data_IF_998224070238
#
_entry.id   IF_998224070238
#
_cell.length_a   1.000
_cell.length_b   1.000
_cell.length_c   1.000
_cell.angle_alpha   90.00
_cell.angle_beta   90.00
_cell.angle_gamma   90.00
#
_symmetry.space_group_name_H-M   'P 1'
#
loop_
_entity.id
_entity.type
_entity.pdbx_description
1 polymer ?
#
# COMPACT_ATOMS: atom_id res chain seq x y z
N UNK A 1 38.38 26.95 -32.65
CA UNK A 1 37.65 26.63 -33.36
C UNK A 1 35.71 26.49 -33.03
N UNK A 2 35.26 26.91 -34.25
CA UNK A 2 33.68 26.94 -34.10
C UNK A 2 32.86 25.61 -34.24
N UNK A 3 32.04 24.74 -33.21
CA UNK A 3 31.35 23.43 -33.78
C UNK A 3 30.79 24.26 -35.24
N UNK A 4 30.92 22.83 -36.32
CA UNK A 4 29.49 23.03 -37.54
C UNK A 4 28.21 22.94 -37.10
N UNK A 5 27.80 23.24 -37.97
CA UNK A 5 26.14 23.27 -37.64
C UNK A 5 25.52 21.98 -37.28
N UNK A 6 26.15 21.24 -37.27
CA UNK A 6 25.94 19.65 -37.42
C UNK A 6 26.15 18.91 -35.99
N UNK A 7 27.26 19.50 -35.41
CA UNK A 7 27.60 18.96 -34.18
C UNK A 7 27.26 20.26 -33.37
N UNK A 8 26.41 21.62 -33.58
CA UNK A 8 25.77 21.90 -32.59
C UNK A 8 24.29 21.19 -32.40
N UNK A 9 23.94 21.18 -33.89
CA UNK A 9 22.07 20.33 -33.54
C UNK A 9 22.68 18.83 -32.66
N UNK A 10 23.40 18.25 -32.97
CA UNK A 10 23.76 17.33 -32.52
C UNK A 10 24.15 17.34 -30.72
N UNK A 11 25.01 17.77 -30.00
CA UNK A 11 24.61 18.27 -28.76
C UNK A 11 23.55 18.80 -28.33
N UNK A 12 22.89 19.61 -29.17
CA UNK A 12 21.06 19.87 -28.63
C UNK A 12 20.53 18.94 -28.27
N UNK A 13 20.33 18.28 -29.35
CA UNK A 13 19.54 16.46 -29.44
C UNK A 13 19.90 15.70 -28.30
N UNK A 14 21.28 15.81 -28.00
CA UNK A 14 21.76 15.06 -26.91
C UNK A 14 21.29 15.78 -25.43
N UNK A 15 21.79 16.86 -25.30
CA UNK A 15 21.40 17.44 -24.06
C UNK A 15 19.70 17.68 -23.99
N UNK A 16 19.12 17.60 -24.90
CA UNK A 16 17.76 17.16 -24.70
C UNK A 16 16.96 15.88 -24.39
N UNK A 17 17.66 14.68 -24.68
CA UNK A 17 17.42 13.10 -24.57
C UNK A 17 17.81 12.93 -23.11
N UNK A 18 18.90 13.60 -22.36
CA UNK A 18 19.53 13.38 -21.28
C UNK A 18 18.30 14.17 -20.06
N UNK A 19 18.05 15.70 -20.52
CA UNK A 19 17.54 16.00 -19.37
C UNK A 19 15.86 15.41 -19.75
N UNK A 20 15.12 15.25 -20.52
CA UNK A 20 14.35 14.19 -20.73
C UNK A 20 14.29 13.20 -19.55
N UNK A 21 15.53 12.29 -19.73
CA UNK A 21 15.63 11.06 -19.20
C UNK A 21 16.00 11.34 -17.72
N UNK A 22 15.83 12.15 -17.02
CA UNK A 22 16.60 12.75 -15.98
C UNK A 22 15.03 13.12 -15.27
N UNK A 23 14.57 13.88 -15.91
CA UNK A 23 12.76 14.33 -15.49
C UNK A 23 12.20 12.85 -15.54
N UNK A 24 12.18 12.29 -16.05
CA UNK A 24 11.60 10.69 -16.03
C UNK A 24 11.79 9.82 -14.94
N UNK A 25 13.24 9.95 -14.60
CA UNK A 25 13.24 9.05 -13.27
C UNK A 25 13.08 9.84 -12.29
N UNK A 26 13.02 11.35 -12.11
CA UNK A 26 12.55 11.99 -11.38
C UNK A 26 11.31 11.68 -10.97
N UNK A 27 10.44 12.14 -11.99
CA UNK A 27 8.69 11.37 -11.43
C UNK A 27 8.63 10.15 -11.46
N UNK A 28 9.34 9.43 -12.22
CA UNK A 28 9.59 7.87 -11.42
C UNK A 28 9.83 7.66 -9.72
N UNK A 29 11.08 8.47 -9.12
CA UNK A 29 11.20 7.78 -8.19
C UNK A 29 9.94 9.45 -7.24
N UNK A 30 9.74 10.27 -7.75
CA UNK A 30 8.47 10.98 -6.53
C UNK A 30 6.92 10.07 -7.02
N UNK A 31 6.97 9.76 -7.40
CA UNK A 31 5.53 8.56 -8.02
C UNK A 31 5.85 7.29 -6.92
N UNK A 32 7.04 6.55 -7.12
CA UNK A 32 7.87 5.74 -5.54
C UNK A 32 7.48 6.31 -4.38
N UNK A 33 7.55 7.49 -4.06
CA UNK A 33 8.03 8.16 -2.41
C UNK A 33 6.26 8.35 -2.18
N UNK A 34 5.29 8.58 -3.12
CA UNK A 34 4.36 8.97 -2.98
C UNK A 34 3.42 7.13 -2.73
N UNK A 35 3.69 6.36 -3.69
CA UNK A 35 3.20 5.16 -3.26
C UNK A 35 3.56 4.75 -1.51
N UNK A 36 4.90 4.91 -1.82
CA UNK A 36 5.43 4.70 0.05
C UNK A 36 4.37 4.98 1.20
N UNK A 37 4.60 6.74 1.30
CA UNK A 37 3.80 7.44 1.92
C UNK A 37 2.59 7.32 2.08
N UNK A 38 1.75 7.22 1.02
CA UNK A 38 0.20 6.45 1.14
C UNK A 38 0.17 5.26 2.22
N UNK A 39 0.91 4.29 1.89
CA UNK A 39 0.79 3.11 2.32
C UNK A 39 1.44 3.00 3.99
N UNK A 40 2.22 4.16 4.49
CA UNK A 40 2.51 4.31 5.63
C UNK A 40 1.25 5.13 6.39
N UNK A 41 0.99 5.77 5.66
CA UNK A 41 -0.67 6.63 6.11
C UNK A 41 -1.98 5.85 6.57
N UNK A 42 -1.90 4.68 5.63
CA UNK A 42 -2.96 3.58 5.95
C UNK A 42 -2.37 2.67 6.69
N UNK A 43 -1.72 2.39 6.83
CA UNK A 43 -1.21 0.90 8.00
C UNK A 43 -1.87 0.61 8.79
N UNK A 44 -2.60 -0.03 9.29
CA UNK A 44 -3.74 -0.35 10.56
C UNK A 44 -4.51 0.80 10.65
N UNK A 45 -5.06 1.37 9.83
CA UNK A 45 -5.76 2.36 9.68
C UNK A 45 -7.09 1.56 8.61
N UNK A 46 -8.59 1.96 9.58
CA UNK A 46 -10.01 1.33 9.30
C UNK A 46 -9.92 2.41 7.74
N UNK A 47 -10.13 1.46 6.96
CA UNK A 47 -10.60 2.17 5.52
C UNK A 47 -12.27 2.44 5.23
N UNK A 48 -12.57 1.95 6.72
CA UNK A 48 -13.76 2.39 6.21
C UNK A 48 -14.59 3.93 7.18
N UNK A 49 -13.78 3.93 8.21
CA UNK A 49 -13.62 5.01 9.20
C UNK A 49 -12.43 6.08 9.35
N UNK A 50 -11.55 5.50 8.84
CA UNK A 50 -10.18 5.91 9.43
C UNK A 50 -9.59 6.27 10.94
N UNK A 51 -10.19 5.04 11.73
CA UNK A 51 -9.60 5.36 13.32
C UNK A 51 -8.65 4.30 13.16
N UNK A 52 -7.46 3.55 14.00
CA UNK A 52 -7.00 2.65 14.12
C UNK A 52 -7.56 1.70 14.54
N UNK A 53 -6.99 0.50 13.50
CA UNK A 53 -7.29 -1.12 13.83
C UNK A 53 -6.09 -1.60 15.24
N UNK A 54 -7.43 -2.54 15.96
CA UNK A 54 -6.42 -3.15 17.29
C UNK A 54 -6.21 -5.26 16.94
N UNK A 55 -5.56 -5.08 16.65
CA UNK A 55 -4.72 -6.56 16.79
C UNK A 55 -5.33 -7.42 17.55
N UNK A 56 -5.86 -8.57 17.62
CA UNK A 56 -6.49 -9.59 18.18
C UNK A 56 -6.05 -11.02 17.91
N UNK A 57 -5.27 -11.66 18.73
CA UNK A 57 -5.23 -13.20 18.36
C UNK A 57 -6.14 -14.06 18.66
N UNK A 58 -6.93 -14.69 18.06
CA UNK A 58 -7.69 -15.62 18.24
C UNK A 58 -7.24 -17.08 17.40
N UNK A 59 -7.21 -18.24 18.17
CA UNK A 59 -6.29 -19.29 17.77
C UNK A 59 -5.89 -19.68 16.72
N UNK A 60 -4.62 -18.72 16.72
CA UNK A 60 -3.50 -18.64 15.53
C UNK A 60 -3.96 -17.70 14.37
N UNK A 61 -5.45 -17.36 14.58
CA UNK A 61 -5.84 -15.94 13.60
C UNK A 61 -5.79 -14.77 14.18
N UNK A 62 -4.51 -13.57 13.57
CA UNK A 62 -4.92 -12.50 13.97
C UNK A 62 -5.86 -11.63 13.24
N UNK A 63 -6.65 -10.84 13.92
CA UNK A 63 -8.34 -10.22 13.68
C UNK A 63 -8.01 -9.12 14.03
N UNK A 64 -7.97 -8.20 12.84
CA UNK A 64 -7.77 -6.31 13.54
C UNK A 64 -9.04 -6.13 13.46
N UNK A 65 -9.75 -5.46 14.35
CA UNK A 65 -11.18 -5.11 14.46
C UNK A 65 -10.95 -3.26 14.47
N UNK A 66 -11.57 -2.67 14.28
CA UNK A 66 -11.86 -1.41 14.41
C UNK A 66 -12.24 -1.04 15.44
N UNK A 67 -11.73 0.10 16.50
CA UNK A 67 -12.47 0.28 17.70
C UNK A 67 -13.57 1.11 17.99
N UNK A 68 -14.39 1.71 16.43
CA UNK A 68 -15.55 2.97 16.38
C UNK A 68 -16.43 2.21 15.77
N UNK A 69 -15.77 1.57 14.39
CA UNK A 69 -17.05 1.78 13.40
C UNK A 69 -17.29 -0.30 13.68
N UNK A 70 -16.69 -1.12 14.57
CA UNK A 70 -17.08 -2.61 14.49
C UNK A 70 -16.56 -3.52 13.25
N UNK A 71 -15.74 -3.03 12.19
CA UNK A 71 -15.64 -3.44 10.70
C UNK A 71 -14.14 -4.37 11.62
N UNK A 72 -14.57 -5.58 10.94
CA UNK A 72 -13.41 -6.55 10.76
C UNK A 72 -12.69 -6.94 9.73
N UNK A 73 -11.17 -6.93 10.28
CA UNK A 73 -10.47 -7.34 8.75
C UNK A 73 -9.45 -8.36 8.81
N UNK A 74 -8.71 -9.47 7.88
CA UNK A 74 -8.48 -10.27 7.90
C UNK A 74 -7.58 -9.70 6.69
N UNK A 75 -5.86 -10.06 7.51
CA UNK A 75 -4.78 -10.86 6.25
C UNK A 75 -4.92 -12.08 5.74
N UNK A 76 -4.14 -11.92 4.43
CA UNK A 76 -4.02 -12.75 3.07
C UNK A 76 -3.45 -13.94 3.81
N UNK A 77 -4.09 -15.21 3.85
CA UNK A 77 -4.08 -16.38 4.57
C UNK A 77 -4.78 -16.34 5.70
N UNK A 78 -4.78 -15.58 6.65
CA UNK A 78 -5.78 -15.76 7.54
C UNK A 78 -7.40 -16.37 7.31
N UNK A 79 -7.82 -16.02 6.36
CA UNK A 79 -8.92 -16.03 5.67
C UNK A 79 -9.13 -17.66 5.66
N UNK A 80 -8.03 -18.06 4.35
CA UNK A 80 -8.41 -19.67 4.50
C UNK A 80 -8.28 -20.50 5.86
N UNK A 81 -7.70 -19.96 6.99
CA UNK A 81 -7.60 -20.44 8.27
C UNK A 81 -9.18 -20.26 8.72
N UNK A 82 -9.42 -19.32 8.82
CA UNK A 82 -10.86 -19.02 9.19
C UNK A 82 -11.95 -19.66 8.46
N UNK A 83 -12.11 -20.19 7.15
CA UNK A 83 -12.63 -21.10 6.36
C UNK A 83 -12.70 -22.54 6.52
N UNK A 84 -11.49 -22.74 6.90
CA UNK A 84 -11.81 -24.42 7.94
C UNK A 84 -12.15 -24.42 9.08
N UNK A 85 -12.36 -23.66 9.41
CA UNK A 85 -13.07 -23.88 11.10
C UNK A 85 -14.45 -24.21 10.98
N UNK A 86 -14.60 -25.10 12.09
CA UNK A 86 -16.27 -25.56 12.21
C UNK A 86 -17.20 -24.41 12.43
N UNK A 87 -18.47 -24.77 11.87
CA UNK A 87 -19.40 -23.67 12.54
C UNK A 87 -19.58 -23.09 13.64
N UNK A 88 -19.46 -23.68 14.91
CA UNK A 88 -19.65 -23.43 16.43
C UNK A 88 -18.07 -22.67 16.59
N UNK A 89 -16.79 -22.63 15.68
CA UNK A 89 -15.39 -21.94 16.02
C UNK A 89 -15.50 -20.79 15.38
N UNK A 90 -16.45 -20.52 14.08
CA UNK A 90 -16.80 -19.39 13.27
C UNK A 90 -17.93 -18.36 14.43
N UNK A 91 -19.12 -18.81 14.97
CA UNK A 91 -19.70 -18.84 15.75
C UNK A 91 -18.96 -17.87 16.71
N UNK A 92 -18.51 -18.29 17.63
CA UNK A 92 -17.53 -18.12 18.32
C UNK A 92 -16.47 -17.01 18.50
N UNK A 93 -15.87 -16.94 17.09
CA UNK A 93 -15.58 -15.84 16.41
C UNK A 93 -16.31 -14.40 16.29
N UNK A 94 -17.00 -14.69 15.44
CA UNK A 94 -18.07 -13.72 15.44
C UNK A 94 -18.87 -13.32 16.99
N UNK A 95 -18.82 -14.17 17.67
CA UNK A 95 -19.11 -13.58 19.28
C UNK A 95 -18.62 -12.46 19.60
N UNK A 96 -17.14 -12.87 19.54
CA UNK A 96 -16.14 -11.89 20.20
C UNK A 96 -16.38 -10.78 19.43
N UNK A 97 -16.54 -10.59 18.10
CA UNK A 97 -17.02 -9.24 17.20
C UNK A 97 -18.71 -8.71 17.57
N UNK A 98 -19.41 -9.16 18.37
CA UNK A 98 -20.72 -8.63 18.54
C UNK A 98 -20.44 -7.81 20.17
N UNK A 99 -21.34 -6.60 20.26
CA UNK A 99 -21.08 -5.30 21.10
C UNK A 99 -22.61 -6.40 22.10
#
# INVERSE_FOLDING_TARGET
MRPSEREAEYFARVEFENKKKIEEEKHKRLAGEEKKKRKELHFMMCPKCGMELIEIDYKEIKIDKCSECDGVWLDAGEMELVSKMDKIGIDKLFSVFKK
#
